data_IF_376338886348
#
_entry.id   IF_376338886348
#
_cell.length_a   1.000
_cell.length_b   1.000
_cell.length_c   1.000
_cell.angle_alpha   90.00
_cell.angle_beta   90.00
_cell.angle_gamma   90.00
#
_symmetry.space_group_name_H-M   'P 1'
#
loop_
_entity.id
_entity.type
_entity.pdbx_description
1 polymer ?
#
# COMPACT_ATOMS: atom_id res chain seq x y z
N UNK A 1 14.14 27.31 -10.45
CA UNK A 1 13.94 25.96 -9.62
C UNK A 1 15.12 25.79 -9.51
N UNK A 2 15.33 24.89 -8.22
CA UNK A 2 16.56 24.37 -7.65
C UNK A 2 16.33 22.22 -8.02
N UNK A 3 17.15 22.34 -8.75
CA UNK A 3 17.69 20.53 -8.56
C UNK A 3 17.78 20.07 -7.38
N UNK A 4 16.68 19.35 -6.11
CA UNK A 4 17.06 19.25 -5.72
C UNK A 4 17.66 17.66 -5.96
N UNK A 5 19.10 17.60 -5.49
CA UNK A 5 19.83 16.35 -5.92
C UNK A 5 18.53 14.89 -5.43
N UNK A 6 18.75 14.44 -6.47
CA UNK A 6 17.82 13.13 -6.02
C UNK A 6 18.94 12.48 -4.51
N UNK A 7 18.77 11.88 -3.99
CA UNK A 7 19.41 10.76 -2.82
C UNK A 7 19.56 9.58 -3.39
N UNK A 8 20.29 8.59 -2.93
CA UNK A 8 20.64 7.67 -2.98
C UNK A 8 19.71 6.47 -3.27
N UNK A 9 19.06 6.41 -2.73
CA UNK A 9 17.80 5.87 -2.05
C UNK A 9 16.90 5.99 -3.13
N UNK A 10 16.73 7.89 -3.48
CA UNK A 10 15.56 7.53 -4.56
C UNK A 10 15.91 7.12 -5.61
N UNK A 11 17.36 7.45 -6.39
CA UNK A 11 17.94 6.89 -7.74
C UNK A 11 17.64 5.35 -7.41
N UNK A 12 18.20 4.93 -6.73
CA UNK A 12 17.76 3.06 -6.79
C UNK A 12 16.44 2.67 -6.77
N UNK A 13 15.49 3.47 -6.09
CA UNK A 13 14.44 3.18 -6.68
C UNK A 13 13.77 3.35 -7.58
N UNK A 14 14.38 4.31 -8.37
CA UNK A 14 13.82 5.19 -9.48
C UNK A 14 14.29 4.16 -11.00
N UNK A 15 15.70 3.82 -11.06
CA UNK A 15 16.51 2.96 -11.91
C UNK A 15 15.86 1.75 -11.61
N UNK A 16 15.48 1.50 -10.60
CA UNK A 16 14.58 0.18 -10.46
C UNK A 16 13.20 -0.35 -10.97
N UNK A 17 12.52 0.47 -10.67
CA UNK A 17 10.80 0.72 -10.61
C UNK A 17 10.57 1.82 -12.00
N UNK A 18 11.30 2.57 -12.71
CA UNK A 18 11.22 3.93 -13.24
C UNK A 18 10.93 5.27 -12.86
N UNK A 19 9.90 4.91 -11.82
CA UNK A 19 9.28 5.99 -11.01
C UNK A 19 9.06 5.84 -9.40
N UNK A 20 9.00 6.92 -9.08
CA UNK A 20 7.86 7.13 -6.81
C UNK A 20 6.77 6.52 -7.10
N UNK A 21 6.09 7.26 -8.48
CA UNK A 21 4.62 7.68 -8.50
C UNK A 21 4.37 7.16 -9.22
N UNK A 22 4.13 5.42 -9.33
CA UNK A 22 3.84 4.68 -10.41
C UNK A 22 2.46 4.50 -10.68
N UNK A 23 1.36 5.38 -9.76
CA UNK A 23 0.30 5.62 -10.06
C UNK A 23 -0.30 5.76 -11.70
N UNK A 24 0.95 6.41 -12.57
CA UNK A 24 0.46 6.47 -13.54
C UNK A 24 1.00 5.61 -15.01
N UNK A 25 -0.05 4.88 -15.01
CA UNK A 25 -0.13 3.33 -15.73
C UNK A 25 0.56 3.35 -16.73
N UNK A 26 0.66 4.21 -17.68
CA UNK A 26 1.01 3.94 -19.48
C UNK A 26 2.44 3.86 -19.95
N UNK A 27 3.14 3.83 -18.81
CA UNK A 27 4.82 3.84 -18.85
C UNK A 27 5.43 2.50 -18.29
N UNK A 28 4.66 2.23 -16.73
CA UNK A 28 5.56 0.95 -16.25
C UNK A 28 4.96 -0.28 -16.67
N UNK A 29 3.94 -0.47 -17.58
CA UNK A 29 3.30 -1.85 -17.53
C UNK A 29 4.87 -2.82 -18.63
N UNK A 30 5.14 -2.25 -18.87
CA UNK A 30 5.62 -3.11 -20.33
C UNK A 30 7.10 -4.19 -19.42
N UNK A 31 7.36 -3.45 -18.63
CA UNK A 31 8.41 -4.51 -17.40
C UNK A 31 7.66 -5.35 -16.26
N UNK A 32 6.63 -4.95 -16.11
CA UNK A 32 6.47 -5.75 -14.99
C UNK A 32 4.97 -6.71 -15.21
N UNK A 33 4.84 -7.51 -14.36
CA UNK A 33 3.28 -8.32 -13.90
C UNK A 33 2.57 -7.61 -13.39
N UNK A 34 1.28 -7.32 -13.73
CA UNK A 34 0.50 -6.13 -12.96
C UNK A 34 -0.67 -7.78 -12.06
N UNK A 35 -1.33 -6.44 -11.03
CA UNK A 35 -2.41 -7.11 -11.05
C UNK A 35 -2.97 -6.12 -9.61
N UNK A 36 -4.51 -6.40 -9.68
CA UNK A 36 -5.29 -6.06 -8.43
C UNK A 36 -5.41 -6.47 -7.10
N UNK A 37 -4.52 -5.86 -5.97
CA UNK A 37 -4.81 -7.15 -4.64
C UNK A 37 -6.35 -6.47 -4.00
N UNK A 38 -7.29 -7.20 -3.90
CA UNK A 38 -8.77 -6.79 -4.18
C UNK A 38 -9.65 -8.11 -2.54
N UNK A 39 -10.70 -7.63 -2.19
CA UNK A 39 -11.41 -8.66 -1.57
C UNK A 39 -12.25 -9.61 -2.51
N UNK A 40 -12.41 -9.01 -3.88
CA UNK A 40 -13.21 -9.91 -4.99
C UNK A 40 -12.59 -10.52 -6.04
N UNK A 41 -12.97 -11.38 -6.58
CA UNK A 41 -12.04 -11.84 -7.94
C UNK A 41 -12.80 -11.27 -8.92
N UNK A 42 -13.65 -10.41 -9.02
CA UNK A 42 -13.99 -10.15 -10.17
C UNK A 42 -14.07 -8.62 -9.97
N UNK A 43 -14.24 -8.03 -10.70
CA UNK A 43 -15.16 -5.99 -10.73
C UNK A 43 -16.32 -6.38 -10.41
N UNK A 44 -16.96 -5.46 -9.43
CA UNK A 44 -18.04 -5.55 -9.02
C UNK A 44 -18.73 -4.80 -9.79
N UNK A 45 -20.54 -4.27 -10.18
CA UNK A 45 -21.01 -3.46 -10.59
C UNK A 45 -21.50 -2.63 -9.56
N UNK A 46 -21.75 -1.19 -10.16
CA UNK A 46 -22.08 -0.27 -8.97
C UNK A 46 -22.74 -0.41 -8.14
N UNK A 47 -24.32 -1.44 -8.31
CA UNK A 47 -24.98 -1.79 -7.21
C UNK A 47 -24.48 -2.48 -6.12
N UNK A 48 -23.36 -3.72 -6.83
CA UNK A 48 -22.69 -4.49 -5.60
C UNK A 48 -21.64 -3.92 -5.22
N UNK A 49 -20.77 -3.11 -5.82
CA UNK A 49 -20.23 -2.04 -5.08
C UNK A 49 -20.97 -1.19 -3.71
N UNK A 50 -21.81 -0.38 -3.98
CA UNK A 50 -22.54 0.12 -2.76
C UNK A 50 -23.43 -1.05 -1.71
N UNK A 51 -23.71 -1.94 -2.64
CA UNK A 51 -24.00 -3.52 -1.14
C UNK A 51 -23.02 -3.70 -0.64
N UNK A 52 -21.89 -3.96 -1.79
CA UNK A 52 -20.79 -5.07 -0.69
C UNK A 52 -19.86 -4.28 0.19
N UNK A 53 -19.40 -3.04 -0.33
CA UNK A 53 -17.99 -2.95 -0.03
C UNK A 53 -18.17 -1.90 0.99
N UNK A 54 -17.49 -1.61 2.14
CA UNK A 54 -17.37 -1.26 3.09
C UNK A 54 -15.94 -0.81 3.40
N UNK A 55 -16.53 0.42 3.45
CA UNK A 55 -15.11 1.59 3.39
C UNK A 55 -15.07 2.33 5.01
N UNK A 56 -13.85 2.91 5.15
CA UNK A 56 -13.88 3.24 6.62
C UNK A 56 -14.09 4.53 6.84
N UNK A 57 -15.34 4.72 7.58
CA UNK A 57 -15.87 5.67 8.05
C UNK A 57 -15.48 5.46 9.89
N UNK A 58 -15.52 6.73 10.42
CA UNK A 58 -15.39 6.79 11.54
C UNK A 58 -17.41 7.13 12.15
N UNK A 59 -18.18 6.99 11.10
CA UNK A 59 -19.39 7.01 11.38
C UNK A 59 -20.16 6.28 11.02
N UNK A 60 -19.48 5.03 10.71
CA UNK A 60 -20.29 3.48 10.42
C UNK A 60 -20.75 2.91 12.15
N UNK A 61 -21.97 2.31 12.18
CA UNK A 61 -21.65 1.56 12.76
C UNK A 61 -20.85 0.86 13.54
N UNK A 62 -20.88 0.28 14.44
CA UNK A 62 -20.11 -1.03 15.66
C UNK A 62 -19.75 -2.20 14.66
N UNK A 63 -20.78 -2.68 13.98
CA UNK A 63 -20.78 -4.29 13.52
C UNK A 63 -19.91 -3.70 11.99
N UNK A 64 -20.57 -3.11 10.98
CA UNK A 64 -19.91 -2.28 9.94
C UNK A 64 -18.52 -2.33 10.35
N UNK A 65 -18.02 -1.55 11.39
CA UNK A 65 -16.97 -0.97 11.48
C UNK A 65 -15.59 -2.00 11.93
N UNK A 66 -16.58 -2.81 12.49
CA UNK A 66 -15.74 -4.62 12.80
C UNK A 66 -15.70 -5.49 11.53
N UNK A 67 -16.16 -5.10 10.93
CA UNK A 67 -16.18 -6.17 9.96
C UNK A 67 -15.30 -5.36 8.38
N UNK A 68 -15.01 -3.65 8.32
CA UNK A 68 -14.24 -3.20 7.91
C UNK A 68 -12.40 -3.89 8.38
N UNK A 69 -12.47 -3.98 9.85
CA UNK A 69 -11.96 -4.13 10.31
C UNK A 69 -11.23 -5.55 10.50
N UNK A 70 -11.96 -6.50 10.10
CA UNK A 70 -11.47 -8.06 9.61
C UNK A 70 -11.32 -7.65 8.16
N UNK A 71 -11.97 -7.18 7.38
CA UNK A 71 -11.05 -6.78 5.93
C UNK A 71 -9.64 -6.40 5.96
N UNK A 72 -9.60 -5.26 6.43
CA UNK A 72 -8.40 -4.62 7.14
C UNK A 72 -6.78 -5.78 7.62
N UNK A 73 -7.16 -6.84 8.58
CA UNK A 73 -5.97 -7.78 9.04
C UNK A 73 -5.58 -8.49 7.95
N UNK A 74 -6.81 -8.88 6.94
CA UNK A 74 -6.13 -9.49 5.76
C UNK A 74 -5.25 -8.92 4.82
N UNK A 75 -5.56 -8.02 4.70
CA UNK A 75 -4.42 -7.10 3.88
C UNK A 75 -2.95 -6.96 4.45
N UNK A 76 -2.68 -6.80 5.94
CA UNK A 76 -2.12 -6.60 6.93
C UNK A 76 -1.38 -8.05 6.73
N UNK A 77 -2.10 -9.48 6.54
CA UNK A 77 -1.80 -10.59 6.50
C UNK A 77 -0.85 -10.67 5.35
N UNK A 78 -1.44 -10.41 4.65
CA UNK A 78 -0.55 -10.08 2.98
C UNK A 78 0.83 -9.05 3.32
N UNK A 79 0.52 -7.91 3.68
CA UNK A 79 1.90 -6.94 3.90
C UNK A 79 2.73 -7.75 4.38
N UNK A 80 2.02 -8.59 5.65
CA UNK A 80 3.47 -9.67 6.64
C UNK A 80 3.68 -10.84 5.81
N UNK A 81 3.34 -11.06 4.78
CA UNK A 81 3.91 -12.41 3.77
C UNK A 81 4.95 -11.49 3.26
N UNK A 82 4.82 -10.67 2.21
CA UNK A 82 5.43 -9.75 1.55
C UNK A 82 6.60 -9.26 2.67
N UNK A 83 6.60 -8.45 3.63
CA UNK A 83 7.78 -8.24 5.02
C UNK A 83 8.42 -9.22 4.71
N UNK A 84 7.94 -10.67 5.27
CA UNK A 84 8.96 -11.68 5.55
C UNK A 84 9.79 -12.13 4.47
N UNK A 85 8.79 -12.26 3.26
CA UNK A 85 9.47 -12.88 2.03
C UNK A 85 10.73 -11.67 1.68
N UNK A 86 10.58 -10.95 1.43
CA UNK A 86 11.99 -9.51 1.51
C UNK A 86 12.76 -9.88 2.36
N UNK A 87 13.06 -10.53 3.37
CA UNK A 87 13.69 -11.22 4.03
C UNK A 87 14.74 -9.84 4.72
N UNK A 88 16.05 -9.77 4.67
CA UNK A 88 16.94 -8.57 4.57
C UNK A 88 17.41 -7.67 3.87
N UNK A 89 16.47 -7.35 3.02
CA UNK A 89 16.46 -6.69 1.91
C UNK A 89 15.64 -5.33 2.27
N UNK A 90 16.06 -4.40 2.18
CA UNK A 90 15.62 -2.66 2.55
C UNK A 90 14.09 -2.34 1.85
N UNK A 91 13.14 -2.32 2.78
CA UNK A 91 11.50 -1.97 2.21
C UNK A 91 11.40 -0.59 2.42
N UNK A 92 11.23 0.00 1.57
CA UNK A 92 10.50 1.35 1.49
C UNK A 92 8.86 1.73 1.44
N UNK A 93 8.60 2.82 2.17
CA UNK A 93 7.45 3.08 2.17
C UNK A 93 7.71 4.96 1.07
N UNK A 94 6.83 5.49 0.04
CA UNK A 94 7.23 6.33 -0.05
C UNK A 94 5.75 6.78 0.11
N UNK A 95 5.92 8.08 0.92
CA UNK A 95 4.96 8.83 1.47
C UNK A 95 4.99 10.00 1.50
N UNK A 96 4.87 11.11 0.48
CA UNK A 96 5.22 12.79 0.72
C UNK A 96 4.99 13.45 1.28
N UNK A 97 3.34 13.15 1.74
CA UNK A 97 2.74 14.06 2.36
C UNK A 97 3.11 14.00 3.87
N UNK A 98 3.53 12.58 4.44
CA UNK A 98 4.07 12.83 5.80
C UNK A 98 5.28 13.06 6.32
N UNK A 99 6.10 13.26 4.72
CA UNK A 99 7.10 14.01 4.81
C UNK A 99 7.61 15.10 5.77
N UNK A 100 6.43 16.12 5.57
CA UNK A 100 6.28 17.25 5.91
C UNK A 100 5.55 17.37 7.64
N UNK A 101 6.28 18.29 8.84
CA UNK A 101 6.42 18.60 10.00
C UNK A 101 4.55 19.11 10.04
N UNK A 102 3.48 19.03 9.56
CA UNK A 102 2.98 20.01 9.43
C UNK A 102 1.67 19.37 10.32
N UNK A 103 1.13 20.26 11.58
CA UNK A 103 0.29 20.24 12.85
C UNK A 103 -1.16 19.66 12.18
N UNK A 104 -1.04 19.89 11.20
CA UNK A 104 -2.05 19.72 10.42
C UNK A 104 -2.44 18.35 10.17
N UNK A 105 -1.48 17.22 9.92
CA UNK A 105 -1.25 16.08 9.49
C UNK A 105 -2.03 15.11 11.19
N UNK A 106 -0.81 15.39 11.94
CA UNK A 106 -1.24 15.02 13.45
C UNK A 106 -2.54 15.55 13.85
N UNK A 107 -3.31 16.62 13.53
CA UNK A 107 -4.86 17.00 13.91
C UNK A 107 -5.50 15.81 13.52
N UNK A 108 -5.23 15.44 11.75
CA UNK A 108 -6.32 14.93 10.85
C UNK A 108 -6.27 13.00 11.49
N UNK A 109 -5.13 12.84 12.48
CA UNK A 109 -4.59 11.45 11.82
C UNK A 109 -4.96 11.03 13.70
N UNK A 110 -4.91 12.07 14.68
CA UNK A 110 -5.12 11.87 15.66
C UNK A 110 -6.48 10.83 16.37
N UNK A 111 -7.79 11.53 15.92
CA UNK A 111 -9.24 11.19 15.69
C UNK A 111 -9.10 9.71 14.99
N UNK A 112 -8.95 9.37 14.54
CA UNK A 112 -8.92 8.42 13.52
C UNK A 112 -7.89 7.28 13.93
N UNK A 113 -7.04 7.35 14.55
CA UNK A 113 -6.46 5.88 15.21
C UNK A 113 -6.71 5.77 16.62
N UNK A 114 -6.56 4.95 17.01
CA UNK A 114 -6.78 4.06 18.46
C UNK A 114 -5.32 4.92 19.08
N UNK A 115 -5.85 4.62 20.45
CA UNK A 115 -4.66 4.61 21.52
C UNK A 115 -3.21 4.64 20.81
N UNK A 116 -2.96 2.87 20.79
CA UNK A 116 -2.22 2.28 20.60
C UNK A 116 -1.52 1.95 19.23
N UNK A 117 -2.75 2.68 18.11
CA UNK A 117 -1.75 3.00 16.43
C UNK A 117 -1.40 4.32 16.51
N UNK A 118 -1.90 5.23 17.31
CA UNK A 118 -1.34 6.66 17.47
C UNK A 118 0.13 6.72 18.32
N UNK A 119 0.40 5.53 18.90
CA UNK A 119 1.30 6.08 19.94
C UNK A 119 2.11 5.25 18.76
N UNK A 120 1.97 4.46 17.96
CA UNK A 120 3.14 3.63 17.11
C UNK A 120 3.27 4.54 15.91
N UNK A 121 2.49 5.27 15.36
CA UNK A 121 2.63 6.60 14.64
C UNK A 121 3.71 7.37 14.86
N UNK A 122 3.42 7.92 15.88
CA UNK A 122 4.54 8.86 16.38
C UNK A 122 5.59 8.40 16.79
N UNK A 123 5.37 6.84 17.12
CA UNK A 123 7.13 6.81 17.65
C UNK A 123 7.93 6.40 15.98
N UNK A 124 7.20 5.69 14.75
CA UNK A 124 7.27 5.91 13.58
C UNK A 124 8.29 6.95 12.82
N UNK A 125 6.92 8.11 12.60
CA UNK A 125 7.07 9.38 12.24
C UNK A 125 8.28 10.06 12.79
N UNK A 126 8.66 10.34 13.91
CA UNK A 126 9.71 10.49 14.52
C UNK A 126 11.26 9.98 14.77
N UNK A 127 10.98 8.62 14.80
CA UNK A 127 12.54 7.43 14.26
C UNK A 127 12.69 7.38 13.57
N UNK A 128 12.02 7.65 12.42
CA UNK A 128 11.87 7.39 10.43
C UNK A 128 12.55 9.12 10.11
N UNK A 129 13.48 9.13 9.67
CA UNK A 129 13.92 10.08 9.09
C UNK A 129 13.37 10.35 7.46
N UNK A 130 12.81 10.83 7.24
CA UNK A 130 12.33 10.87 5.81
C UNK A 130 13.19 11.29 4.60
N UNK A 131 13.59 11.23 3.78
CA UNK A 131 13.99 11.87 2.62
C UNK A 131 13.31 11.78 1.30
N UNK A 132 12.81 12.67 1.17
CA UNK A 132 11.75 13.80 0.24
C UNK A 132 10.29 12.49 0.56
N UNK A 133 9.99 11.65 1.86
CA UNK A 133 8.91 11.11 1.74
C UNK A 133 8.97 9.76 1.63
N UNK A 134 10.34 9.70 1.62
CA UNK A 134 10.79 7.96 1.37
C UNK A 134 11.15 7.75 2.94
N UNK A 135 10.46 6.46 3.49
CA UNK A 135 10.57 6.03 4.74
C UNK A 135 11.44 4.62 4.83
N UNK A 136 12.47 4.26 5.12
CA UNK A 136 12.80 2.92 5.04
C UNK A 136 12.23 2.31 6.29
N UNK A 137 11.46 0.95 6.12
CA UNK A 137 11.04 0.05 6.55
C UNK A 137 11.49 -0.84 7.15
N UNK A 138 12.02 -0.63 8.68
CA UNK A 138 12.63 -1.34 9.44
C UNK A 138 12.26 -2.39 10.21
N UNK A 139 10.93 -2.71 10.71
CA UNK A 139 10.28 -3.87 11.18
C UNK A 139 8.80 -3.81 10.89
N UNK A 140 8.08 -4.97 11.12
CA UNK A 140 6.87 -4.81 10.48
C UNK A 140 5.53 -3.76 11.24
N UNK A 141 6.53 -3.42 12.33
CA UNK A 141 5.37 -2.44 13.01
C UNK A 141 5.72 -1.01 12.23
N UNK A 142 6.48 -0.96 11.53
CA UNK A 142 6.87 0.43 10.49
C UNK A 142 5.23 -0.09 9.09
N UNK A 143 5.54 -1.33 8.51
CA UNK A 143 4.87 -1.71 7.67
C UNK A 143 3.87 -1.65 7.93
N UNK A 144 2.88 -1.68 9.14
CA UNK A 144 1.85 -2.02 9.07
C UNK A 144 0.79 -0.59 9.57
N UNK A 145 1.72 0.34 9.89
CA UNK A 145 1.13 1.58 10.02
C UNK A 145 0.87 2.24 8.83
N UNK A 146 1.91 2.03 7.82
CA UNK A 146 1.67 2.66 6.65
C UNK A 146 0.52 2.01 6.12
N UNK A 147 0.77 0.58 5.62
CA UNK A 147 -0.43 0.11 5.55
C UNK A 147 -2.27 0.18 6.06
N UNK A 148 -2.08 0.43 7.05
CA UNK A 148 -3.26 0.95 7.81
C UNK A 148 -4.19 2.52 7.24
N UNK A 149 -2.49 3.39 7.15
CA UNK A 149 -3.01 4.45 6.71
C UNK A 149 -3.45 4.50 5.06
N UNK A 150 -2.85 3.60 4.47
CA UNK A 150 -3.54 3.65 2.61
C UNK A 150 -4.66 2.92 2.68
N UNK A 151 -5.22 1.68 3.79
CA UNK A 151 -6.11 0.85 3.81
C UNK A 151 -7.29 2.01 4.23
N UNK A 152 -7.26 2.76 4.84
CA UNK A 152 -8.62 3.47 5.65
C UNK A 152 -8.37 5.09 4.58
N UNK A 153 -7.41 5.14 3.73
CA UNK A 153 -7.94 5.88 2.64
C UNK A 153 -7.65 7.79 3.86
N UNK A 154 -6.20 7.15 4.62
CA UNK A 154 -6.00 8.23 5.54
C UNK A 154 -4.87 9.30 4.77
N UNK A 155 -3.75 8.39 4.17
CA UNK A 155 -2.58 8.96 3.87
C UNK A 155 -2.03 7.22 2.83
N UNK A 156 -1.88 7.62 1.43
CA UNK A 156 -1.77 6.69 0.54
C UNK A 156 0.26 6.67 0.35
N UNK A 157 0.40 5.64 0.25
CA UNK A 157 2.01 5.35 0.25
C UNK A 157 2.30 3.99 -0.61
N UNK A 158 3.09 3.87 -1.40
CA UNK A 158 3.65 3.16 -2.43
C UNK A 158 4.76 2.46 -1.94
N UNK A 159 4.67 0.93 -1.74
CA UNK A 159 5.36 0.30 -0.67
C UNK A 159 6.23 -0.51 -1.90
N UNK A 160 7.98 -0.53 -1.91
CA UNK A 160 8.89 -0.95 -2.58
C UNK A 160 9.29 -2.18 -1.91
N UNK A 161 8.94 -3.35 -2.14
CA UNK A 161 9.56 -4.69 -1.92
C UNK A 161 10.92 -4.94 -2.77
N UNK A 162 11.70 -5.93 -2.87
CA UNK A 162 12.74 -6.36 -3.78
C UNK A 162 12.08 -6.81 -5.05
N UNK A 163 11.09 -7.79 -5.19
CA UNK A 163 10.52 -8.31 -6.21
C UNK A 163 9.20 -7.58 -7.08
N UNK A 164 8.72 -6.59 -5.60
CA UNK A 164 7.06 -5.63 -6.31
C UNK A 164 7.36 -4.74 -5.63
N UNK A 165 5.96 -3.85 -6.14
CA UNK A 165 5.72 -2.38 -5.60
C UNK A 165 4.43 -2.67 -5.49
N UNK A 166 3.65 -2.59 -3.93
CA UNK A 166 2.34 -2.56 -3.95
C UNK A 166 1.45 -1.28 -3.61
N UNK A 167 0.84 -0.28 -4.18
CA UNK A 167 0.32 1.33 -4.57
C UNK A 167 -0.72 1.12 -3.67
N UNK A 168 -0.68 2.19 -2.21
CA UNK A 168 -1.57 2.29 -1.60
C UNK A 168 -2.86 3.57 -2.58
N UNK A 169 -4.13 2.73 -2.96
CA UNK A 169 -4.90 3.09 -3.55
C UNK A 169 -6.68 3.08 -2.79
N UNK A 170 -7.48 3.33 -3.42
CA UNK A 170 -8.85 3.89 -3.00
C UNK A 170 -9.42 2.42 -2.71
N UNK A 171 -10.35 1.94 -1.83
CA UNK A 171 -11.28 1.22 -2.07
C UNK A 171 -10.91 -0.67 -1.76
N UNK A 172 -9.61 -0.28 -1.05
CA UNK A 172 -9.44 -1.28 -0.63
C UNK A 172 -8.93 -2.17 -1.67
N UNK A 173 -8.72 -1.63 -3.12
CA UNK A 173 -7.74 -2.13 -4.37
C UNK A 173 -6.57 -1.07 -4.80
N UNK A 174 -5.84 -2.54 -4.26
CA UNK A 174 -4.18 -1.92 -4.29
C UNK A 174 -3.41 -2.63 -5.74
N UNK A 175 -3.10 -1.99 -6.61
CA UNK A 175 -2.44 -2.08 -7.49
C UNK A 175 -1.20 -2.96 -7.05
N UNK A 176 -0.41 -3.88 -7.79
CA UNK A 176 0.54 -4.95 -7.28
C UNK A 176 1.18 -4.77 -9.18
N UNK A 177 2.69 -4.54 -8.82
CA UNK A 177 3.89 -4.36 -9.87
C UNK A 177 4.90 -5.65 -9.41
N UNK A 178 4.85 -6.70 -10.19
CA UNK A 178 5.91 -7.93 -9.91
C UNK A 178 6.88 -7.36 -11.07
N UNK A 179 7.94 -7.83 -10.70
CA UNK A 179 9.47 -7.56 -11.95
C UNK A 179 8.97 -9.67 -13.03
N UNK A 180 8.81 -10.37 -11.99
CA UNK A 180 8.75 -11.37 -12.55
C UNK A 180 6.67 -12.41 -12.32
N UNK A 181 6.59 -12.53 -13.57
CA UNK A 181 5.41 -13.69 -13.89
C UNK A 181 5.50 -14.82 -12.86
N UNK A 182 6.19 -15.20 -11.64
CA UNK A 182 6.07 -16.21 -11.61
C UNK A 182 5.87 -15.83 -9.99
N UNK A 183 6.39 -14.28 -10.08
CA UNK A 183 6.30 -13.89 -8.49
C UNK A 183 4.86 -13.90 -8.25
N UNK A 184 3.75 -12.61 -9.30
CA UNK A 184 2.97 -12.43 -9.54
C UNK A 184 2.31 -13.23 -8.98
N UNK A 185 2.21 -14.95 -9.40
CA UNK A 185 1.69 -15.75 -9.55
C UNK A 185 1.45 -16.90 -7.71
N UNK A 186 2.73 -16.60 -7.20
CA UNK A 186 2.94 -16.38 -5.94
C UNK A 186 2.67 -15.89 -5.05
N UNK A 187 1.86 -14.38 -5.05
CA UNK A 187 1.71 -13.26 -4.75
C UNK A 187 -0.22 -13.98 -4.99
N UNK A 188 -0.32 -14.47 -5.92
CA UNK A 188 -1.52 -14.98 -6.15
C UNK A 188 -2.33 -15.84 -5.33
N UNK A 189 -1.26 -17.04 -5.12
CA UNK A 189 -1.37 -17.98 -4.07
C UNK A 189 -1.69 -17.52 -2.42
N UNK A 190 -0.85 -16.71 -2.50
CA UNK A 190 -0.73 -15.70 -0.84
C UNK A 190 -1.81 -15.20 -0.61
N UNK A 191 -2.11 -14.22 -1.67
CA UNK A 191 -3.57 -13.47 -1.49
C UNK A 191 -4.83 -14.61 -0.60
N UNK A 192 -5.08 -15.57 -1.84
CA UNK A 192 -5.67 -16.47 -2.26
C UNK A 192 -6.62 -17.42 -0.45
N UNK A 193 -4.96 -17.62 0.24
CA UNK A 193 -4.99 -17.98 1.99
C UNK A 193 -5.55 -16.74 2.95
N UNK A 194 -5.86 -16.07 2.32
CA UNK A 194 -6.14 -14.66 3.19
C UNK A 194 -7.43 -14.36 2.95
N UNK A 195 -8.01 -15.25 1.97
CA UNK A 195 -9.20 -14.53 1.28
C UNK A 195 -9.27 -13.13 0.37
N UNK A 196 -8.11 -12.60 0.01
CA UNK A 196 -8.11 -11.81 -0.98
C UNK A 196 -8.04 -12.60 -2.27
N UNK A 197 -8.08 -11.44 -3.15
CA UNK A 197 -7.49 -11.52 -4.61
C UNK A 197 -6.81 -10.85 -5.47
N UNK A 198 -5.47 -11.79 -6.59
CA UNK A 198 -5.01 -10.62 -7.01
C UNK A 198 -5.66 -11.38 -8.72
N UNK A 199 -6.18 -9.65 -9.22
CA UNK A 199 -6.89 -9.73 -10.50
C UNK A 199 -5.89 -9.27 -11.94
N UNK A 200 -4.82 -10.09 -12.22
CA UNK A 200 -4.16 -9.46 -13.03
C UNK A 200 -4.98 -9.17 -14.06
N UNK A 201 -4.57 -8.29 -15.25
CA UNK A 201 -4.75 -7.33 -16.42
C UNK A 201 -4.38 -8.56 -17.46
N UNK A 202 -4.94 -9.74 -17.96
CA UNK A 202 -4.32 -10.37 -18.94
C UNK A 202 -4.82 -9.52 -20.29
N UNK A 203 -3.52 -9.07 -20.94
CA UNK A 203 -3.60 -8.46 -22.00
C UNK A 203 -4.62 -8.89 -23.56
N UNK A 204 -6.05 -8.73 -22.98
CA UNK A 204 -7.16 -9.38 -23.63
C UNK A 204 -7.54 -7.60 -24.27
N UNK A 205 -6.55 -6.88 -24.73
CA UNK A 205 -7.27 -5.71 -25.85
C UNK A 205 -7.14 -6.29 -27.16
N UNK A 206 -6.60 -7.51 -26.86
CA UNK A 206 -6.34 -7.13 -29.03
C UNK A 206 -7.16 -7.81 -29.44
N UNK A 207 -8.11 -6.71 -30.07
CA UNK A 207 -9.35 -7.11 -30.95
C UNK A 207 -8.46 -5.78 -31.81
#
# INVERSE_FOLDING_TARGET
MSTEELSKVERVLIEKFGRLDIENVEKAYEKFSTGHLEQFDRALTVEEFDDLMVLFSLTNDSETQAYYFQQEEKYLEFFRYLFKKNGHVSIYAYCPELASKRKAIFRFLKPRLNKQEWSLFKKVKNNLVPHNGIFEIKSFEHLEIFAKLSLRELHFSNFFFEESVLIGNYELSLPLYCFEESYIKECQSKANEVDLFIRTEKAEWAI
#
